data_IF_979360679375
#
_entry.id   IF_979360679375
#
_cell.length_a   1.000
_cell.length_b   1.000
_cell.length_c   1.000
_cell.angle_alpha   90.00
_cell.angle_beta   90.00
_cell.angle_gamma   90.00
#
_symmetry.space_group_name_H-M   'P 1'
#
loop_
_entity.id
_entity.type
_entity.pdbx_description
1 polymer ?
#
# COMPACT_ATOMS: atom_id res chain seq x y z
N UNK A 1 13.79 1.56 -19.87
CA UNK A 1 12.47 0.49 -19.21
C UNK A 1 12.72 0.70 -17.74
N UNK A 2 13.66 0.30 -17.07
CA UNK A 2 13.69 -0.11 -15.93
C UNK A 2 13.96 1.34 -14.90
N UNK A 3 14.39 2.62 -15.41
CA UNK A 3 14.50 3.73 -14.87
C UNK A 3 13.21 4.51 -14.52
N UNK A 4 12.06 4.45 -14.96
CA UNK A 4 10.41 5.10 -14.91
C UNK A 4 9.98 3.62 -14.00
N UNK A 5 10.17 2.31 -14.14
CA UNK A 5 9.17 1.51 -12.62
C UNK A 5 9.87 2.16 -11.53
N UNK A 6 11.33 2.45 -11.85
CA UNK A 6 12.15 2.66 -10.17
C UNK A 6 11.43 3.59 -9.58
N UNK A 7 11.19 5.17 -10.45
CA UNK A 7 10.44 6.21 -9.87
C UNK A 7 9.09 5.80 -9.28
N UNK A 8 7.88 4.85 -10.04
CA UNK A 8 7.03 4.83 -9.38
C UNK A 8 6.91 4.22 -8.60
N UNK A 9 7.63 2.99 -8.33
CA UNK A 9 8.02 1.93 -7.47
C UNK A 9 8.42 2.74 -5.47
N UNK A 10 9.10 4.06 -5.99
CA UNK A 10 9.61 4.78 -4.82
C UNK A 10 8.50 5.47 -4.39
N UNK A 11 7.99 6.55 -5.53
CA UNK A 11 6.07 7.09 -4.79
C UNK A 11 5.54 6.22 -4.23
N UNK A 12 5.31 4.73 -4.75
CA UNK A 12 4.54 4.19 -3.91
C UNK A 12 4.88 3.68 -2.72
N UNK A 13 6.08 3.76 -2.49
CA UNK A 13 6.86 3.92 -1.06
C UNK A 13 6.68 4.53 -0.44
N UNK A 14 6.68 5.78 -1.01
CA UNK A 14 6.20 7.19 0.03
C UNK A 14 4.66 7.28 -0.11
N UNK A 15 3.86 6.87 -0.64
CA UNK A 15 2.34 6.97 -0.46
C UNK A 15 1.94 6.33 0.79
N UNK A 16 2.92 4.56 0.64
CA UNK A 16 2.28 3.81 1.67
C UNK A 16 2.65 4.26 2.86
N UNK A 17 3.89 5.09 3.15
CA UNK A 17 4.26 5.28 4.58
C UNK A 17 3.49 6.76 4.72
N UNK A 18 2.89 7.37 4.01
CA UNK A 18 2.27 8.77 4.46
C UNK A 18 0.71 8.14 4.20
N UNK A 19 0.37 6.75 3.90
CA UNK A 19 -1.13 6.67 4.18
C UNK A 19 -1.43 6.34 5.72
N UNK A 20 -2.51 7.81 6.01
CA UNK A 20 -3.50 7.25 7.00
C UNK A 20 -4.61 6.69 6.99
N UNK A 21 -5.31 6.09 5.37
CA UNK A 21 -6.37 5.75 5.75
C UNK A 21 -6.92 4.28 5.37
N UNK A 22 -7.69 3.70 5.47
CA UNK A 22 -8.22 2.24 5.17
C UNK A 22 -8.21 1.59 3.75
N UNK A 23 -8.89 0.39 3.88
CA UNK A 23 -9.51 -0.12 2.49
C UNK A 23 -10.23 0.61 1.88
N UNK A 24 -10.99 1.51 2.08
CA UNK A 24 -11.89 2.05 1.37
C UNK A 24 -11.83 3.58 0.60
N UNK A 25 -10.39 4.03 1.08
CA UNK A 25 -9.23 5.11 0.92
C UNK A 25 -9.00 5.27 -0.47
N UNK A 26 -9.19 6.19 -1.41
CA UNK A 26 -9.10 6.71 -2.75
C UNK A 26 -7.45 5.84 -2.81
N UNK A 27 -6.65 6.46 -1.88
CA UNK A 27 -5.10 6.72 -1.87
C UNK A 27 -4.79 4.97 -2.04
N UNK A 28 -5.22 4.30 -1.05
CA UNK A 28 -4.80 3.07 -0.94
C UNK A 28 -5.33 2.16 -2.70
N UNK A 29 -6.25 2.48 -3.10
CA UNK A 29 -6.46 2.18 -4.27
C UNK A 29 -5.43 2.71 -5.39
N UNK A 30 -5.67 3.94 -5.50
CA UNK A 30 -4.42 4.23 -6.27
C UNK A 30 -3.27 3.88 -6.17
N UNK A 31 -2.32 3.74 -5.00
CA UNK A 31 -1.14 3.20 -4.59
C UNK A 31 -1.38 1.71 -5.21
N UNK A 32 -2.17 0.77 -4.53
CA UNK A 32 -2.25 -0.50 -4.74
C UNK A 32 -2.58 -0.61 -6.59
N UNK A 33 -3.52 0.30 -7.37
CA UNK A 33 -4.00 -0.14 -9.00
C UNK A 33 -2.39 0.12 -9.52
N UNK A 34 -1.76 1.48 -9.19
CA UNK A 34 -0.48 1.75 -9.54
C UNK A 34 1.25 0.75 -9.27
N UNK A 35 0.90 0.44 -8.31
CA UNK A 35 1.77 -1.46 -7.88
C UNK A 35 1.30 -2.57 -9.36
N UNK A 36 -0.19 -2.84 -9.12
CA UNK A 36 -0.52 -3.87 -10.27
C UNK A 36 0.04 -3.46 -11.50
N UNK A 37 -0.48 -2.07 -11.78
CA UNK A 37 0.11 -1.71 -13.63
C UNK A 37 1.51 -2.14 -14.01
N UNK A 38 2.38 -1.93 -12.54
CA UNK A 38 4.08 -2.26 -12.75
C UNK A 38 4.02 -3.77 -13.04
N UNK A 39 3.62 -4.12 -12.30
CA UNK A 39 3.32 -5.74 -11.93
C UNK A 39 2.93 -6.24 -13.22
N UNK A 40 1.55 -5.81 -14.29
CA UNK A 40 1.03 -6.53 -15.55
C UNK A 40 2.35 -6.09 -16.54
N UNK A 41 3.40 -4.77 -16.37
CA UNK A 41 4.17 -4.50 -16.95
C UNK A 41 5.07 -5.41 -17.17
N UNK A 42 5.94 -5.62 -15.89
CA UNK A 42 6.76 -6.71 -15.52
C UNK A 42 6.50 -7.92 -16.39
N UNK A 43 5.57 -8.10 -16.22
CA UNK A 43 5.21 -9.64 -16.40
C UNK A 43 4.92 -10.04 -17.73
N UNK A 44 4.13 -8.55 -18.62
CA UNK A 44 4.08 -8.80 -20.24
C UNK A 44 5.67 -8.61 -20.84
N UNK A 45 6.76 -7.93 -20.66
CA UNK A 45 7.89 -7.51 -21.16
C UNK A 45 8.37 -9.15 -21.70
N UNK A 46 8.15 -9.99 -20.25
CA UNK A 46 8.91 -11.04 -20.35
C UNK A 46 10.29 -11.11 -19.61
N UNK A 47 10.13 -10.12 -19.12
CA UNK A 47 11.68 -9.58 -18.09
C UNK A 47 10.93 -10.23 -17.11
N UNK A 48 11.71 -11.41 -16.62
CA UNK A 48 11.85 -12.28 -15.07
C UNK A 48 12.90 -11.69 -14.01
N UNK A 49 12.46 -10.39 -14.54
CA UNK A 49 13.76 -9.52 -13.45
C UNK A 49 12.49 -9.60 -11.79
N UNK A 50 13.21 -10.29 -11.21
CA UNK A 50 12.96 -11.26 -10.05
C UNK A 50 13.19 -10.10 -8.88
N UNK A 51 13.81 -9.24 -8.86
CA UNK A 51 14.16 -8.29 -7.95
C UNK A 51 12.82 -6.86 -8.31
N UNK A 52 12.67 -6.80 -9.26
CA UNK A 52 11.79 -5.45 -9.48
C UNK A 52 9.95 -6.13 -9.06
N UNK A 53 10.02 -7.42 -9.01
CA UNK A 53 8.56 -8.28 -8.59
C UNK A 53 8.89 -8.58 -7.48
N UNK A 54 9.96 -8.74 -6.43
CA UNK A 54 9.84 -8.79 -4.80
C UNK A 54 9.60 -7.50 -4.48
N UNK A 55 10.35 -6.23 -4.95
CA UNK A 55 10.10 -5.21 -4.44
C UNK A 55 8.84 -4.74 -4.64
N UNK A 56 7.78 -4.77 -6.04
CA UNK A 56 6.73 -4.62 -6.16
C UNK A 56 5.69 -5.50 -4.95
N UNK A 57 5.94 -6.65 -4.46
CA UNK A 57 5.40 -7.87 -3.61
C UNK A 57 5.48 -7.12 -2.09
N UNK A 58 6.46 -6.52 -1.80
CA UNK A 58 6.91 -6.36 -1.00
C UNK A 58 6.34 -4.87 -0.13
N UNK A 59 6.53 -4.18 -1.31
CA UNK A 59 5.63 -2.70 -1.70
C UNK A 59 4.28 -2.37 -0.83
N UNK A 60 2.98 -3.84 -1.99
CA UNK A 60 1.85 -4.26 -1.56
C UNK A 60 1.72 -4.98 -0.56
N UNK A 61 2.43 -5.36 0.56
CA UNK A 61 2.82 -6.37 1.78
C UNK A 61 2.80 -5.09 2.58
N UNK A 62 3.87 -4.27 2.22
CA UNK A 62 4.06 -3.28 3.22
C UNK A 62 2.34 -2.15 3.38
N UNK A 63 1.80 -1.89 2.14
CA UNK A 63 0.60 -1.66 2.18
C UNK A 63 -0.44 -2.00 2.32
N UNK A 64 -0.20 -3.28 2.81
CA UNK A 64 -1.54 -3.73 3.75
C UNK A 64 -1.50 -3.77 5.20
N UNK A 65 -0.22 -4.00 5.55
CA UNK A 65 -0.05 -3.75 6.77
C UNK A 65 -0.55 -2.49 7.26
N UNK A 66 -0.01 -1.60 6.60
CA UNK A 66 0.00 -0.09 6.89
C UNK A 66 -1.97 -0.02 7.07
N UNK A 67 -2.85 -0.11 6.30
CA UNK A 67 -4.05 -0.20 6.05
C UNK A 67 -4.75 -1.25 7.41
N UNK A 68 -4.09 -2.44 7.11
CA UNK A 68 -4.78 -2.97 8.71
C UNK A 68 -4.20 -2.21 9.87
N UNK A 69 -2.96 -1.40 10.39
CA UNK A 69 -2.59 -1.07 11.48
C UNK A 69 -3.26 0.23 11.65
N UNK A 70 -3.64 1.08 10.29
CA UNK A 70 -4.88 2.06 10.72
C UNK A 70 -6.04 1.97 10.86
N UNK A 71 -6.67 0.62 10.22
CA UNK A 71 -8.20 0.22 10.65
C UNK A 71 -8.33 -0.19 12.27
N UNK A 72 -6.79 -0.94 12.47
CA UNK A 72 -7.26 -1.43 14.07
C UNK A 72 -7.03 0.16 14.99
N UNK A 73 -6.04 0.88 14.40
CA UNK A 73 -6.19 1.96 15.31
C UNK A 73 -7.62 2.77 15.47
N UNK A 74 -8.40 2.88 14.22
CA UNK A 74 -9.75 3.67 14.32
C UNK A 74 -10.52 3.03 15.05
N UNK A 75 -10.57 1.29 14.80
CA UNK A 75 -10.81 0.43 15.58
C UNK A 75 -10.98 0.41 17.25
N UNK A 76 -9.46 0.81 17.85
CA UNK A 76 -9.52 1.38 19.37
C UNK A 76 -9.85 2.48 19.62
N UNK A 77 -9.78 3.26 18.64
CA UNK A 77 -9.66 4.27 19.29
C UNK A 77 -11.72 4.51 19.03
N UNK A 78 -12.56 4.22 18.67
CA UNK A 78 -13.63 4.39 18.52
C UNK A 78 -14.30 3.22 20.09
N UNK A 79 -13.67 2.36 20.08
CA UNK A 79 -14.34 1.52 21.59
C UNK A 79 -13.88 2.08 22.61
N UNK A 80 -12.71 2.62 22.57
CA UNK A 80 -11.59 2.89 23.90
C UNK A 80 -12.65 4.96 24.24
N UNK A 81 -13.67 5.08 23.33
CA UNK A 81 -13.82 6.66 23.30
C UNK A 81 -15.72 6.28 23.83
N UNK A 82 -16.09 5.06 24.05
CA UNK A 82 -17.24 4.30 24.01
C UNK A 82 -17.35 4.04 25.60
N UNK A 83 -16.46 3.39 26.23
CA UNK A 83 -16.18 2.40 27.78
C UNK A 83 -16.07 4.38 28.53
N UNK A 84 -14.99 5.41 28.12
CA UNK A 84 -15.19 6.67 28.52
C UNK A 84 -16.60 7.51 28.87
N UNK A 85 -17.77 7.43 27.88
CA UNK A 85 -18.93 8.01 28.28
C UNK A 85 -19.71 7.15 29.03
N UNK A 86 -19.39 5.71 29.13
CA UNK A 86 -20.38 5.20 29.82
C UNK A 86 -19.89 4.61 31.56
N UNK A 87 -18.84 5.17 31.72
CA UNK A 87 -18.64 5.58 33.46
C UNK A 87 -18.63 6.80 33.99
#
# INVERSE_FOLDING_TARGET
MGEKIGKILQMCEKQTRELTGGKSDFSYHNTRNSLHGIWTQVNESGDNNTETLKKINDCLKKLEEKVQQNERKKHQHYYAKNERIAN
#
